data_IF_357475851123
#
_entry.id   IF_357475851123
#
_cell.length_a   1.000
_cell.length_b   1.000
_cell.length_c   1.000
_cell.angle_alpha   90.00
_cell.angle_beta   90.00
_cell.angle_gamma   90.00
#
_symmetry.space_group_name_H-M   'P 1'
#
loop_
_entity.id
_entity.type
_entity.pdbx_description
1 polymer ?
#
# COMPACT_ATOMS: atom_id res chain seq x y z
N UNK A 1 6.48 -10.50 53.23
CA UNK A 1 6.94 -9.50 52.23
C UNK A 1 7.27 -10.06 50.80
N UNK A 2 6.58 -9.98 50.03
CA UNK A 2 6.70 -10.67 48.69
C UNK A 2 7.19 -9.62 47.65
N UNK A 3 8.44 -10.17 47.40
CA UNK A 3 9.57 -9.25 46.53
C UNK A 3 8.80 -9.46 44.68
N UNK A 4 8.64 -8.54 44.18
CA UNK A 4 8.02 -8.91 43.36
C UNK A 4 8.83 -8.86 41.74
N UNK A 5 9.14 -9.84 40.38
CA UNK A 5 10.25 -10.38 40.33
C UNK A 5 10.45 -8.64 39.62
N UNK A 6 11.39 -8.32 39.44
CA UNK A 6 12.22 -7.38 38.41
C UNK A 6 12.23 -7.58 37.12
N UNK A 7 11.44 -6.77 36.58
CA UNK A 7 11.70 -7.36 34.49
C UNK A 7 12.80 -7.17 34.41
N UNK A 8 14.21 -7.73 34.02
CA UNK A 8 14.62 -7.17 33.22
C UNK A 8 14.43 -7.31 31.95
N UNK A 9 14.96 -5.89 30.95
CA UNK A 9 14.34 -6.24 29.24
C UNK A 9 15.24 -6.74 29.11
N UNK A 10 14.57 -7.23 28.02
CA UNK A 10 15.61 -8.53 26.88
C UNK A 10 16.74 -7.78 26.18
N UNK A 11 17.46 -8.08 26.28
CA UNK A 11 18.96 -7.92 25.14
C UNK A 11 18.30 -6.99 23.95
N UNK A 12 16.90 -7.56 22.97
CA UNK A 12 16.73 -6.94 21.47
C UNK A 12 15.80 -6.18 21.44
N UNK A 13 15.08 -5.24 22.75
CA UNK A 13 14.13 -4.35 23.11
C UNK A 13 15.27 -2.95 22.67
N UNK A 14 14.81 -2.13 21.77
CA UNK A 14 15.15 -1.09 21.45
C UNK A 14 15.14 -0.01 22.92
N UNK A 15 15.79 0.67 23.18
CA UNK A 15 15.56 1.51 24.62
C UNK A 15 14.43 2.43 24.36
N UNK A 16 14.04 2.32 25.73
CA UNK A 16 12.72 3.45 25.72
C UNK A 16 13.06 4.71 25.40
N UNK A 17 12.19 5.41 24.64
CA UNK A 17 12.33 7.02 24.56
C UNK A 17 12.28 7.69 25.47
N UNK A 18 13.32 8.39 25.22
CA UNK A 18 13.55 9.86 26.31
C UNK A 18 12.51 10.72 26.25
N UNK A 19 11.96 11.19 27.10
CA UNK A 19 10.82 12.74 27.61
C UNK A 19 11.25 13.23 26.35
N UNK A 20 12.29 14.25 26.05
CA UNK A 20 12.41 14.79 25.24
C UNK A 20 12.32 14.42 23.27
N UNK A 21 12.95 13.08 23.08
CA UNK A 21 12.86 12.46 21.89
C UNK A 21 10.77 12.32 21.48
N UNK A 22 10.43 12.07 22.79
CA UNK A 22 8.76 11.22 22.99
C UNK A 22 8.33 13.16 22.48
N UNK A 23 8.41 14.26 22.88
CA UNK A 23 8.04 15.38 22.44
C UNK A 23 8.13 16.16 21.47
N UNK A 24 9.18 15.44 20.95
CA UNK A 24 9.68 16.06 19.28
C UNK A 24 8.86 15.12 18.56
N UNK A 25 8.37 13.86 18.60
CA UNK A 25 7.11 13.08 18.07
C UNK A 25 6.34 13.71 18.03
N UNK A 26 5.85 13.99 19.53
CA UNK A 26 4.38 14.63 19.71
C UNK A 26 3.87 15.83 18.79
N UNK A 27 5.30 16.21 18.76
CA UNK A 27 4.97 17.94 18.16
C UNK A 27 5.26 17.47 16.37
N UNK A 28 5.61 16.50 15.87
CA UNK A 28 5.94 16.14 14.44
C UNK A 28 4.28 15.18 13.64
N UNK A 29 3.67 14.76 14.78
CA UNK A 29 2.10 13.61 14.83
C UNK A 29 1.30 15.03 14.79
N UNK A 30 1.46 16.31 15.59
CA UNK A 30 0.69 17.45 15.15
C UNK A 30 0.69 17.66 13.70
N UNK A 31 1.32 18.01 12.96
CA UNK A 31 1.93 18.82 11.66
C UNK A 31 1.16 17.94 10.72
N UNK A 32 1.31 16.56 11.05
CA UNK A 32 0.98 15.54 9.79
C UNK A 32 -1.20 15.82 9.78
N UNK A 33 -0.76 15.84 8.14
CA UNK A 33 -2.33 15.63 8.11
C UNK A 33 -2.46 14.30 7.42
N UNK A 34 -3.48 13.62 7.69
CA UNK A 34 -4.06 12.44 7.13
C UNK A 34 -4.55 12.53 5.38
N UNK A 35 -4.52 13.39 4.69
CA UNK A 35 -5.09 13.79 3.65
C UNK A 35 -3.65 13.68 2.79
N UNK A 36 -2.07 14.01 3.33
CA UNK A 36 -0.65 13.97 2.94
C UNK A 36 -0.31 12.73 2.86
N UNK A 37 -0.96 11.91 3.75
CA UNK A 37 -0.32 10.66 4.16
C UNK A 37 -0.87 9.56 3.22
N UNK A 38 -2.69 9.77 2.73
CA UNK A 38 -3.36 9.18 2.13
C UNK A 38 -2.49 9.17 0.78
N UNK A 39 -2.75 10.52 0.49
CA UNK A 39 -1.69 11.09 -1.03
C UNK A 39 -0.69 10.31 -1.26
N UNK A 40 0.40 10.24 -0.03
CA UNK A 40 1.57 9.33 -0.66
C UNK A 40 1.34 7.88 -0.97
N UNK A 41 -0.03 7.27 0.21
CA UNK A 41 0.01 6.17 0.50
C UNK A 41 -0.67 5.79 -1.14
N UNK A 42 -1.37 6.42 -1.49
CA UNK A 42 -1.66 6.49 -3.10
C UNK A 42 -1.13 6.36 -4.12
N UNK A 43 0.17 6.99 -4.06
CA UNK A 43 1.32 6.89 -4.92
C UNK A 43 1.72 5.58 -5.10
N UNK A 44 2.08 5.07 -3.60
CA UNK A 44 2.75 4.03 -2.97
C UNK A 44 2.13 2.80 -3.76
N UNK A 45 1.04 3.04 -3.49
CA UNK A 45 -0.13 1.27 -3.90
C UNK A 45 -0.25 1.67 -5.67
N UNK A 46 -0.33 2.58 -6.09
CA UNK A 46 -0.27 2.39 -7.41
C UNK A 46 1.17 2.13 -8.48
N UNK A 47 1.98 2.18 -8.01
CA UNK A 47 3.62 1.73 -8.04
C UNK A 47 3.64 0.36 -7.93
N UNK A 48 3.08 0.09 -6.64
CA UNK A 48 3.42 -2.13 -6.15
C UNK A 48 2.57 -2.31 -7.43
N UNK A 49 0.84 -1.80 -7.66
CA UNK A 49 0.38 -2.15 -8.57
C UNK A 49 0.40 -2.11 -9.65
N UNK A 50 1.39 -1.41 -10.11
CA UNK A 50 1.92 -1.39 -11.43
C UNK A 50 2.84 -2.72 -11.77
N UNK A 51 3.61 -2.90 -10.71
CA UNK A 51 4.91 -3.23 -10.79
C UNK A 51 4.31 -5.57 -10.78
N UNK A 52 2.88 -5.17 -9.84
CA UNK A 52 2.90 -6.51 -10.15
C UNK A 52 1.51 -7.13 -10.91
N UNK A 53 1.64 -5.88 -12.19
CA UNK A 53 1.38 -6.85 -13.35
C UNK A 53 2.23 -6.60 -14.99
N UNK A 54 3.38 -5.72 -14.37
CA UNK A 54 4.42 -5.40 -15.78
C UNK A 54 5.61 -6.57 -15.38
N UNK A 55 5.61 -6.54 -13.82
CA UNK A 55 6.96 -7.20 -13.92
C UNK A 55 6.84 -9.36 -13.27
N UNK A 56 7.42 -9.92 -14.43
CA UNK A 56 7.12 -10.78 -14.37
C UNK A 56 7.50 -12.13 -14.09
N UNK A 57 8.54 -11.85 -13.21
CA UNK A 57 8.83 -12.56 -11.95
C UNK A 57 7.94 -12.19 -10.43
N UNK A 58 7.42 -11.18 -10.64
CA UNK A 58 6.53 -10.49 -8.98
C UNK A 58 4.80 -10.34 -9.69
N UNK A 59 4.12 -10.74 -10.59
CA UNK A 59 2.89 -10.71 -11.24
C UNK A 59 2.09 -11.39 -9.83
N UNK A 60 1.08 -10.58 -9.88
CA UNK A 60 0.06 -11.02 -8.81
C UNK A 60 -1.35 -9.99 -9.38
N UNK A 61 -2.14 -10.76 -10.21
CA UNK A 61 -3.00 -10.09 -10.46
C UNK A 61 -4.50 -9.28 -9.57
N UNK A 62 -4.66 -10.65 -8.74
CA UNK A 62 -5.18 -10.61 -7.31
C UNK A 62 -4.82 -9.37 -6.40
N UNK A 63 -3.70 -9.03 -6.18
CA UNK A 63 -2.80 -8.04 -5.80
C UNK A 63 -3.05 -6.56 -6.27
N UNK A 64 -2.92 -6.68 -7.89
CA UNK A 64 -2.87 -5.64 -8.63
C UNK A 64 -4.58 -4.99 -8.56
N UNK A 65 -5.22 -5.83 -8.46
CA UNK A 65 -6.87 -5.47 -8.14
C UNK A 65 -7.54 -4.99 -6.95
N UNK A 66 -6.41 -5.45 -5.87
CA UNK A 66 -7.34 -5.25 -4.60
C UNK A 66 -5.93 -3.16 -4.50
N UNK A 67 -4.77 -3.30 -5.25
CA UNK A 67 -4.55 -2.02 -4.96
C UNK A 67 -5.00 -1.01 -5.97
N UNK A 68 -5.99 -1.10 -7.14
CA UNK A 68 -7.03 -0.46 -7.95
C UNK A 68 -7.42 -0.10 -7.03
N UNK A 69 -9.13 -1.02 -6.47
CA UNK A 69 -9.75 -0.83 -6.04
C UNK A 69 -9.87 0.05 -4.30
N UNK A 70 -8.62 0.30 -3.69
CA UNK A 70 -7.53 0.35 -3.11
C UNK A 70 -7.53 2.11 -3.35
N UNK A 71 -6.82 2.35 -4.06
CA UNK A 71 -6.96 3.55 -4.87
C UNK A 71 -7.97 4.38 -5.19
N UNK A 72 -8.99 3.85 -5.84
CA UNK A 72 -10.14 4.39 -6.43
C UNK A 72 -10.86 4.97 -5.10
N UNK A 73 -10.98 3.78 -3.68
CA UNK A 73 -11.41 3.78 -2.69
C UNK A 73 -11.00 5.65 -1.35
N UNK A 74 -9.26 5.73 -1.80
CA UNK A 74 -8.77 6.63 -1.42
C UNK A 74 -8.83 7.91 -1.44
N UNK A 75 -9.23 8.15 -3.19
CA UNK A 75 -9.33 9.03 -4.01
C UNK A 75 -10.86 9.76 -3.63
N UNK A 76 -11.76 8.84 -3.73
CA UNK A 76 -12.93 9.62 -3.09
C UNK A 76 -13.00 10.26 -2.19
N UNK A 77 -12.18 10.05 -1.06
CA UNK A 77 -12.12 10.93 0.50
C UNK A 77 -11.05 12.26 0.08
N UNK A 78 -10.31 11.91 -0.75
CA UNK A 78 -9.29 13.27 -1.04
C UNK A 78 -9.60 14.19 -2.14
N UNK A 79 -9.22 15.57 -1.72
CA UNK A 79 -9.42 16.94 -2.76
C UNK A 79 -9.61 16.75 -3.77
N UNK A 80 -10.45 17.04 -4.66
CA UNK A 80 -11.08 17.13 -5.82
C UNK A 80 -9.74 17.14 -7.01
N UNK A 81 -8.69 17.92 -6.64
CA UNK A 81 -7.53 18.21 -7.53
C UNK A 81 -6.32 17.04 -7.65
N UNK A 82 -6.34 16.29 -6.25
CA UNK A 82 -5.65 15.18 -5.77
C UNK A 82 -6.31 14.07 -6.57
N UNK A 83 -7.97 13.97 -6.95
CA UNK A 83 -8.66 12.74 -7.74
C UNK A 83 -7.93 13.12 -9.45
N UNK A 84 -8.30 14.26 -9.19
CA UNK A 84 -7.84 14.95 -10.93
C UNK A 84 -6.17 14.08 -11.07
N UNK A 85 -5.40 14.75 -10.26
CA UNK A 85 -3.79 14.14 -10.56
C UNK A 85 -3.62 12.61 -10.90
N UNK A 86 -4.72 11.86 -10.13
CA UNK A 86 -3.95 10.19 -10.12
C UNK A 86 -5.15 9.83 -10.78
N UNK A 87 -6.05 10.32 -11.68
CA UNK A 87 -7.00 9.62 -12.66
C UNK A 87 -6.53 9.27 -13.57
N UNK A 88 -5.29 9.52 -14.48
CA UNK A 88 -4.56 9.49 -15.60
C UNK A 88 -3.45 7.94 -15.08
N UNK A 89 -3.01 8.46 -14.52
CA UNK A 89 -2.16 7.27 -13.63
C UNK A 89 -3.00 6.22 -13.36
N UNK A 90 -3.75 6.27 -12.97
CA UNK A 90 -4.70 5.03 -12.59
C UNK A 90 -5.64 4.51 -13.42
N UNK A 91 -5.69 5.05 -14.49
CA UNK A 91 -6.45 4.39 -16.00
C UNK A 91 -5.00 3.80 -16.48
N UNK A 92 -4.08 4.71 -16.25
CA UNK A 92 -2.49 3.64 -17.39
C UNK A 92 -2.47 1.99 -16.41
N UNK A 93 -2.58 2.10 -15.21
CA UNK A 93 -2.62 0.57 -14.42
C UNK A 93 -3.90 -0.30 -14.73
N UNK A 94 -5.06 0.29 -14.61
CA UNK A 94 -6.25 -0.20 -14.93
C UNK A 94 -6.32 -0.63 -16.81
N UNK A 95 -5.26 -0.04 -17.65
CA UNK A 95 -5.10 -1.02 -19.03
C UNK A 95 -4.26 -1.46 -19.01
N UNK A 96 -3.18 -1.65 -17.97
CA UNK A 96 -2.27 -2.84 -17.94
C UNK A 96 -2.58 -4.13 -17.47
N UNK A 97 -3.50 -3.96 -16.61
CA UNK A 97 -4.32 -4.80 -15.59
C UNK A 97 -5.12 -5.54 -16.77
N UNK A 98 -6.03 -4.87 -17.38
CA UNK A 98 -7.02 -5.64 -18.43
C UNK A 98 -6.57 -6.09 -19.58
N UNK A 99 -5.03 -5.55 -20.11
CA UNK A 99 -4.44 -6.82 -20.65
C UNK A 99 -4.02 -7.78 -20.58
N UNK A 100 -3.41 -7.70 -19.37
CA UNK A 100 -2.38 -9.11 -18.30
C UNK A 100 -3.25 -10.37 -18.06
N UNK A 101 -4.73 -9.78 -17.49
CA UNK A 101 -5.93 -10.33 -17.67
C UNK A 101 -6.49 -10.96 -18.66
N UNK A 102 -6.43 -10.53 -19.94
CA UNK A 102 -6.74 -11.09 -20.69
C UNK A 102 -5.78 -12.03 -21.40
N UNK A 103 -4.80 -12.07 -21.33
CA UNK A 103 -3.73 -12.79 -21.96
C UNK A 103 -3.87 -14.33 -20.89
N UNK A 104 -4.13 -14.02 -19.58
CA UNK A 104 -4.29 -15.27 -18.71
C UNK A 104 -5.35 -15.81 -19.13
N UNK A 105 -6.43 -15.14 -19.72
CA UNK A 105 -7.56 -16.21 -19.50
C UNK A 105 -8.02 -16.65 -20.86
N UNK A 106 -6.83 -16.79 -21.80
CA UNK A 106 -7.09 -17.13 -23.25
C UNK A 106 -6.03 -18.30 -23.08
N UNK A 107 -5.18 -18.80 -22.34
CA UNK A 107 -4.27 -20.07 -22.38
C UNK A 107 -5.16 -21.37 -21.74
N UNK A 108 -6.15 -21.11 -21.25
CA UNK A 108 -6.97 -22.26 -20.77
C UNK A 108 -7.99 -23.47 -21.23
N UNK A 109 -7.90 -22.74 -22.85
CA UNK A 109 -9.27 -23.90 -23.67
C UNK A 109 -8.54 -24.21 -25.14
N UNK A 110 -7.55 -25.07 -24.86
CA UNK A 110 -7.04 -25.44 -25.87
C UNK A 110 -6.31 -26.93 -26.10
N UNK A 111 -7.18 -28.08 -25.34
CA UNK A 111 -6.37 -29.11 -24.78
C UNK A 111 -7.73 -30.22 -24.49
N UNK A 112 -8.56 -30.89 -25.14
CA UNK A 112 -9.39 -32.17 -25.45
C UNK A 112 -10.05 -32.33 -26.23
N UNK A 113 -9.72 -33.67 -27.31
CA UNK A 113 -10.45 -34.22 -28.14
C UNK A 113 -10.46 -35.39 -27.19
N UNK A 114 -11.65 -35.61 -27.21
CA UNK A 114 -12.21 -37.10 -26.84
C UNK A 114 -13.81 -37.54 -28.18
#
# INVERSE_FOLDING_TARGET
MSEEPQNDPSPNEPPPLTDEERAMLEAQMKEIRVEDLLTQTVASVLNLSARRIVKEDEVDLDQARLGIESVRSIVALLPPEVGQAIAEPLSQVQLLYAQKSGETGTGGEEGGPG
#
